data_IF_708735584466
#
_entry.id   IF_708735584466
#
_cell.length_a   1.000
_cell.length_b   1.000
_cell.length_c   1.000
_cell.angle_alpha   90.00
_cell.angle_beta   90.00
_cell.angle_gamma   90.00
#
_symmetry.space_group_name_H-M   'P 1'
#
loop_
_entity.id
_entity.type
_entity.pdbx_description
1 polymer ?
#
# COMPACT_ATOMS: atom_id res chain seq x y z
N UNK A 1 -18.28 -11.41 10.29
CA UNK A 1 -17.55 -10.32 9.27
C UNK A 1 -18.00 -9.07 9.04
N UNK A 2 -19.04 -8.79 9.55
CA UNK A 2 -19.54 -7.22 9.63
C UNK A 2 -19.12 -6.33 10.09
N UNK A 3 -18.50 -6.44 11.61
CA UNK A 3 -18.24 -5.36 13.03
C UNK A 3 -16.94 -4.81 11.84
N UNK A 4 -16.03 -4.96 11.44
CA UNK A 4 -14.94 -4.50 11.32
C UNK A 4 -15.25 -3.07 10.04
N UNK A 5 -15.76 -3.99 9.04
CA UNK A 5 -16.21 -3.05 7.89
C UNK A 5 -17.22 -2.04 8.60
N UNK A 6 -18.23 -1.64 9.43
CA UNK A 6 -18.81 -0.97 10.10
C UNK A 6 -18.37 0.23 11.29
N UNK A 7 -16.94 -0.31 12.08
CA UNK A 7 -16.21 0.86 12.31
C UNK A 7 -15.43 1.63 11.41
N UNK A 8 -14.88 1.30 10.25
CA UNK A 8 -13.89 1.59 9.68
C UNK A 8 -15.14 2.80 9.01
N UNK A 9 -15.76 2.77 8.73
CA UNK A 9 -16.95 3.59 8.31
C UNK A 9 -17.79 4.87 8.85
N UNK A 10 -17.54 4.42 10.26
CA UNK A 10 -17.33 5.82 11.44
C UNK A 10 -16.68 5.75 11.92
N UNK A 11 -15.19 5.71 11.46
CA UNK A 11 -14.24 6.16 11.43
C UNK A 11 -13.57 7.37 10.66
N UNK A 12 -14.08 6.43 9.56
CA UNK A 12 -14.32 7.75 8.18
C UNK A 12 -15.23 8.73 8.49
N UNK A 13 -16.57 8.97 8.88
CA UNK A 13 -17.01 9.89 8.80
C UNK A 13 -17.01 10.89 10.13
N UNK A 14 -16.24 10.31 11.28
CA UNK A 14 -15.58 11.17 12.17
C UNK A 14 -14.54 11.71 11.84
N UNK A 15 -13.61 11.48 10.91
CA UNK A 15 -12.49 12.07 10.21
C UNK A 15 -12.59 12.98 9.27
N UNK A 16 -13.56 13.06 8.44
CA UNK A 16 -14.39 13.73 7.41
C UNK A 16 -14.50 14.92 8.48
N UNK A 17 -15.38 14.73 9.17
CA UNK A 17 -15.97 15.52 10.17
C UNK A 17 -15.12 17.17 10.95
N UNK A 18 -14.85 16.00 11.27
CA UNK A 18 -13.19 16.78 12.40
C UNK A 18 -12.70 17.84 11.06
N UNK A 19 -12.12 17.72 9.93
CA UNK A 19 -11.39 18.51 9.50
C UNK A 19 -11.96 19.40 8.79
N UNK A 20 -13.34 19.03 8.60
CA UNK A 20 -14.28 20.00 8.36
C UNK A 20 -14.41 21.68 9.12
N UNK A 21 -14.50 20.62 10.29
CA UNK A 21 -14.65 21.75 11.30
C UNK A 21 -13.39 22.47 12.06
N UNK A 22 -12.40 22.19 11.37
CA UNK A 22 -11.37 22.52 11.60
C UNK A 22 -10.88 24.04 10.42
N UNK A 23 -11.38 23.88 9.67
CA UNK A 23 -11.10 24.80 8.20
C UNK A 23 -11.83 26.15 8.41
N UNK A 24 -10.58 27.35 8.44
CA UNK A 24 -11.18 28.57 8.38
C UNK A 24 -11.91 29.15 6.77
N UNK A 25 -13.19 29.29 6.87
CA UNK A 25 -13.81 29.94 5.55
C UNK A 25 -13.31 31.06 4.73
N UNK A 26 -13.02 31.88 6.06
CA UNK A 26 -12.15 33.26 5.00
C UNK A 26 -10.89 32.93 4.42
N UNK A 27 -10.08 31.98 4.92
CA UNK A 27 -8.60 31.84 4.23
C UNK A 27 -9.23 31.11 3.09
N UNK A 28 -10.44 30.39 2.72
CA UNK A 28 -10.29 29.69 1.32
C UNK A 28 -11.41 30.51 0.45
N UNK A 29 -11.45 31.81 0.84
CA UNK A 29 -11.69 32.88 -0.27
C UNK A 29 -13.23 32.29 -0.33
N UNK A 30 -14.27 31.67 0.51
CA UNK A 30 -15.68 31.19 0.41
C UNK A 30 -16.86 32.87 0.39
N UNK A 31 -17.32 32.88 -0.44
CA UNK A 31 -18.07 34.04 -0.18
C UNK A 31 -19.11 34.22 1.18
N UNK A 32 -18.90 35.26 1.85
CA UNK A 32 -19.79 35.30 2.90
C UNK A 32 -21.38 35.32 3.23
N UNK A 33 -21.86 34.09 3.29
CA UNK A 33 -23.02 34.07 3.30
C UNK A 33 -24.04 34.89 4.28
N UNK A 34 -25.34 35.53 3.70
CA UNK A 34 -26.33 36.41 4.83
C UNK A 34 -26.27 35.71 6.21
N UNK A 35 -26.38 34.36 6.08
CA UNK A 35 -26.96 34.03 7.47
C UNK A 35 -25.67 33.39 8.53
N UNK A 36 -26.06 34.20 9.44
CA UNK A 36 -24.90 33.59 10.91
C UNK A 36 -24.72 32.25 10.79
N UNK A 37 -23.11 31.93 10.85
CA UNK A 37 -22.80 30.37 10.37
C UNK A 37 -23.24 29.78 12.17
N UNK A 38 -23.53 28.65 12.25
CA UNK A 38 -23.89 27.79 13.47
C UNK A 38 -23.21 26.77 13.68
N UNK A 39 -22.40 26.62 13.15
CA UNK A 39 -21.54 25.38 12.80
C UNK A 39 -20.19 25.72 12.34
N UNK A 40 -19.06 25.17 13.33
CA UNK A 40 -18.11 25.24 13.33
C UNK A 40 -17.26 25.17 12.16
N UNK A 41 -15.96 25.69 11.10
CA UNK A 41 -15.57 25.43 10.04
C UNK A 41 -16.47 25.71 8.59
N UNK A 42 -16.38 24.60 7.93
CA UNK A 42 -16.94 24.37 6.78
C UNK A 42 -18.49 24.20 6.65
N UNK A 43 -19.47 24.25 5.77
CA UNK A 43 -20.41 23.73 5.56
C UNK A 43 -20.22 22.49 4.76
N UNK A 44 -21.52 21.72 5.11
CA UNK A 44 -21.09 20.69 3.83
C UNK A 44 -21.37 21.06 2.38
N UNK A 45 -22.28 21.90 2.21
CA UNK A 45 -22.46 22.22 1.04
C UNK A 45 -20.94 23.43 0.25
N UNK A 46 -20.54 23.77 1.16
CA UNK A 46 -19.18 24.43 0.99
C UNK A 46 -18.67 23.46 0.71
N UNK A 47 -18.11 22.13 1.10
CA UNK A 47 -17.28 20.95 1.09
C UNK A 47 -17.79 20.23 -0.08
N UNK A 48 -19.16 19.98 -0.41
CA UNK A 48 -19.49 19.54 -1.77
C UNK A 48 -18.86 20.56 -2.70
N UNK A 49 -19.45 21.57 -3.36
CA UNK A 49 -18.99 22.51 -3.77
C UNK A 49 -17.54 22.35 -4.57
N UNK A 50 -16.55 22.07 -3.38
CA UNK A 50 -15.28 22.49 -3.59
C UNK A 50 -14.90 21.13 -3.96
N UNK A 51 -15.65 19.82 -3.97
CA UNK A 51 -14.72 18.50 -4.14
C UNK A 51 -16.45 17.94 -5.42
N UNK A 52 -16.64 19.06 -5.85
CA UNK A 52 -17.36 18.24 -7.12
C UNK A 52 -18.73 17.01 -6.78
N UNK A 53 -18.91 17.01 -5.81
CA UNK A 53 -19.97 15.92 -5.40
C UNK A 53 -21.36 16.76 -5.01
N UNK A 54 -22.27 16.15 -4.59
CA UNK A 54 -23.57 16.32 -3.81
C UNK A 54 -23.61 16.66 -2.23
N UNK A 55 -24.41 17.91 -1.69
CA UNK A 55 -24.71 17.65 -0.66
C UNK A 55 -24.98 16.75 0.36
N UNK A 56 -25.88 15.56 -0.38
CA UNK A 56 -26.41 14.81 -0.12
C UNK A 56 -25.67 13.32 -0.05
N UNK A 57 -24.30 13.75 -0.68
CA UNK A 57 -23.33 12.70 -0.90
C UNK A 57 -22.20 12.73 0.41
N UNK A 58 -21.94 13.99 0.82
CA UNK A 58 -21.23 14.39 2.28
C UNK A 58 -21.90 14.18 3.54
N UNK A 59 -23.34 14.41 3.19
CA UNK A 59 -24.20 13.99 4.66
C UNK A 59 -24.17 12.77 5.09
N UNK A 60 -24.64 11.83 4.08
CA UNK A 60 -23.75 10.00 3.83
C UNK A 60 -22.95 9.91 3.99
N UNK A 61 -21.62 10.17 3.81
CA UNK A 61 -20.09 10.11 4.25
C UNK A 61 -20.15 10.36 5.71
N UNK A 62 -20.70 11.51 6.15
CA UNK A 62 -20.64 11.70 7.60
C UNK A 62 -21.60 11.18 8.66
N UNK A 63 -22.35 10.38 7.89
CA UNK A 63 -23.65 9.86 8.71
C UNK A 63 -22.47 8.32 8.49
N UNK A 64 -21.64 7.90 8.09
CA UNK A 64 -21.02 6.63 7.89
C UNK A 64 -22.09 5.37 7.19
N UNK A 65 -22.51 5.78 6.24
CA UNK A 65 -23.97 5.19 5.89
C UNK A 65 -23.36 4.41 4.50
N UNK A 66 -22.16 3.17 5.17
CA UNK A 66 -21.91 2.12 3.98
C UNK A 66 -21.44 2.74 2.70
N UNK A 67 -20.81 3.79 2.53
CA UNK A 67 -20.68 4.04 1.18
C UNK A 67 -18.95 4.08 1.29
N UNK A 68 -18.97 3.07 -0.36
CA UNK A 68 -17.20 2.86 -0.71
C UNK A 68 -17.02 3.92 -1.84
N UNK A 69 -16.64 5.46 -1.27
CA UNK A 69 -15.84 6.42 -2.02
C UNK A 69 -14.84 5.92 -3.14
N UNK A 70 -14.80 6.32 -5.05
CA UNK A 70 -14.05 5.90 -5.28
C UNK A 70 -12.37 6.75 -5.15
N UNK A 71 -11.35 6.70 -5.60
CA UNK A 71 -10.14 6.82 -5.32
C UNK A 71 -10.19 8.75 -5.61
N UNK A 72 -10.98 8.97 -6.95
CA UNK A 72 -11.23 10.30 -7.55
C UNK A 72 -11.97 11.30 -6.50
N UNK A 73 -13.05 10.46 -6.09
CA UNK A 73 -13.64 10.99 -5.12
C UNK A 73 -13.12 11.56 -3.64
N UNK A 74 -12.24 10.52 -3.34
CA UNK A 74 -11.72 10.49 -2.21
C UNK A 74 -10.35 11.88 -2.37
N UNK A 75 -9.64 11.96 -3.83
CA UNK A 75 -9.14 12.34 -3.71
C UNK A 75 -9.12 14.02 -4.00
N UNK A 76 -10.68 14.33 -4.45
CA UNK A 76 -11.52 15.83 -4.29
C UNK A 76 -11.74 15.68 -2.78
N UNK A 77 -11.99 15.26 -2.34
CA UNK A 77 -12.30 15.77 -0.48
C UNK A 77 -11.23 15.95 -0.24
N UNK A 78 -9.68 15.22 -0.58
CA UNK A 78 -8.54 15.51 0.29
C UNK A 78 -8.32 16.81 -0.53
N UNK A 79 -8.63 17.49 -1.64
CA UNK A 79 -8.26 18.91 -1.99
C UNK A 79 -9.27 20.19 -0.99
N UNK A 80 -10.28 19.52 -1.37
CA UNK A 80 -11.58 20.04 -0.38
C UNK A 80 -11.56 20.61 0.96
N UNK A 81 -10.56 19.52 1.62
CA UNK A 81 -10.40 19.51 3.46
C UNK A 81 -9.10 20.19 3.73
N UNK A 82 -8.08 20.65 2.38
CA UNK A 82 -6.85 21.19 2.54
C UNK A 82 -6.09 20.12 3.46
N UNK A 83 -6.24 18.13 3.33
CA UNK A 83 -5.26 17.57 4.18
C UNK A 83 -4.11 17.84 3.54
N UNK A 84 -3.58 17.65 5.23
CA UNK A 84 -1.89 17.33 4.73
C UNK A 84 -1.61 15.97 4.31
N UNK A 85 -0.45 15.07 4.13
CA UNK A 85 -0.24 14.17 2.87
C UNK A 85 0.06 13.17 4.08
N UNK A 86 0.02 13.21 5.28
CA UNK A 86 -0.63 11.84 6.12
C UNK A 86 -2.14 11.90 6.82
N UNK A 87 -2.75 12.92 6.51
CA UNK A 87 -3.95 12.85 6.82
C UNK A 87 -4.88 12.26 5.75
N UNK A 88 -4.46 12.80 4.37
CA UNK A 88 -4.01 12.19 2.76
C UNK A 88 -4.47 10.46 3.07
N UNK A 89 -3.30 10.10 2.77
CA UNK A 89 -3.20 8.78 3.56
C UNK A 89 -3.97 8.07 4.26
N UNK A 90 -4.16 8.67 5.59
CA UNK A 90 -5.14 8.21 6.40
C UNK A 90 -6.83 7.86 5.97
N UNK A 91 -7.23 9.12 5.07
CA UNK A 91 -8.35 9.24 4.57
C UNK A 91 -8.52 8.13 3.47
N UNK A 92 -7.00 7.65 2.64
CA UNK A 92 -7.37 6.91 1.49
C UNK A 92 -7.90 5.06 2.48
N UNK A 93 -6.52 5.03 3.35
CA UNK A 93 -6.63 3.62 3.97
C UNK A 93 -8.02 3.04 5.04
N UNK A 94 -8.82 4.39 5.44
CA UNK A 94 -10.14 4.45 6.14
C UNK A 94 -11.33 3.40 4.85
N UNK A 95 -10.99 4.30 3.69
CA UNK A 95 -11.81 3.90 2.47
C UNK A 95 -11.39 2.80 1.68
N UNK A 96 -10.43 1.95 2.02
CA UNK A 96 -9.93 0.75 1.61
C UNK A 96 -9.42 0.97 -0.14
N UNK A 97 -8.95 2.28 -0.74
CA UNK A 97 -8.69 2.80 -1.50
C UNK A 97 -7.33 3.42 -1.82
N UNK A 98 -6.75 3.13 -3.13
CA UNK A 98 -5.69 3.17 -3.46
C UNK A 98 -5.65 4.87 -4.19
N UNK A 99 -4.26 5.55 -3.63
CA UNK A 99 -4.53 7.03 -4.31
C UNK A 99 -4.23 6.89 -5.51
N UNK A 100 -4.25 7.49 -6.80
CA UNK A 100 -4.01 8.05 -8.07
C UNK A 100 -2.69 8.47 -8.08
N UNK A 101 -1.73 8.11 -8.82
CA UNK A 101 -0.64 8.93 -9.12
C UNK A 101 0.67 8.68 -7.88
N UNK A 102 0.48 7.42 -7.40
CA UNK A 102 1.29 6.91 -6.57
C UNK A 102 2.16 5.44 -7.46
N UNK A 103 3.07 5.77 -8.25
CA UNK A 103 4.01 5.13 -9.15
C UNK A 103 4.78 4.61 -8.47
N UNK A 104 4.09 3.20 -7.93
CA UNK A 104 5.07 2.28 -7.03
C UNK A 104 4.13 2.43 -5.70
N UNK A 105 3.68 1.24 -4.98
CA UNK A 105 2.65 1.60 -3.93
C UNK A 105 2.28 -0.21 -3.05
N UNK A 106 1.46 -0.20 -2.25
CA UNK A 106 1.62 -0.94 -1.88
C UNK A 106 1.09 -2.18 -2.03
N UNK A 107 1.63 -3.66 -1.86
CA UNK A 107 0.49 -4.63 -2.07
C UNK A 107 -0.53 -4.49 -0.51
N UNK A 108 -1.60 -5.49 -0.40
CA UNK A 108 -2.62 -5.83 0.47
C UNK A 108 -1.63 -6.37 1.47
N UNK A 109 -1.58 -5.92 2.76
CA UNK A 109 -1.04 -6.48 4.17
C UNK A 109 0.23 -5.24 4.42
N UNK A 110 0.74 -4.14 3.57
CA UNK A 110 1.70 -3.06 4.64
C UNK A 110 0.76 -2.21 5.53
N UNK A 111 0.98 -2.33 6.90
CA UNK A 111 0.67 -1.05 7.44
C UNK A 111 0.58 0.53 7.03
N UNK A 112 0.50 1.28 6.74
CA UNK A 112 0.13 2.72 5.96
C UNK A 112 1.77 3.31 6.40
N UNK A 113 2.09 3.49 7.95
CA UNK A 113 2.82 3.99 8.12
C UNK A 113 4.08 3.19 7.35
N UNK A 114 4.49 1.98 7.40
CA UNK A 114 5.65 1.47 6.90
C UNK A 114 5.55 1.84 5.36
N UNK A 115 4.59 1.45 5.01
CA UNK A 115 4.58 2.23 3.40
C UNK A 115 5.37 3.27 3.54
N UNK A 116 4.74 4.73 3.96
CA UNK A 116 5.42 5.84 4.05
C UNK A 116 6.95 5.62 4.07
N UNK A 117 7.51 5.40 5.20
CA UNK A 117 9.22 4.79 5.71
C UNK A 117 9.84 4.14 4.31
N UNK A 118 9.04 3.45 3.68
CA UNK A 118 9.50 3.31 2.15
C UNK A 118 9.98 4.05 1.18
N UNK A 119 8.83 5.25 1.26
CA UNK A 119 9.06 6.32 0.56
C UNK A 119 10.00 7.66 0.34
N UNK A 120 9.79 8.09 2.12
CA UNK A 120 10.72 9.02 2.77
C UNK A 120 12.53 8.36 2.57
N UNK A 121 12.79 6.61 2.13
CA UNK A 121 14.16 6.71 1.71
C UNK A 121 14.83 7.52 0.78
N UNK A 122 13.76 7.92 -0.35
CA UNK A 122 14.25 8.39 -1.27
C UNK A 122 15.29 9.38 -1.41
N UNK A 123 16.03 9.53 -2.52
CA UNK A 123 16.59 8.66 -3.32
C UNK A 123 16.77 7.17 -3.40
N UNK A 124 17.22 6.75 -2.09
CA UNK A 124 17.55 5.35 -2.13
C UNK A 124 16.25 4.22 -2.61
N UNK A 125 16.49 3.29 -3.32
CA UNK A 125 15.99 2.12 -3.73
C UNK A 125 15.44 1.62 -2.37
N UNK A 126 14.59 0.84 -1.92
CA UNK A 126 13.62 0.83 -1.10
C UNK A 126 12.58 -0.13 -1.40
N UNK A 127 12.38 -1.31 -0.81
CA UNK A 127 11.22 -2.28 -0.65
C UNK A 127 11.14 -2.61 0.74
N UNK A 128 9.57 -3.06 0.81
CA UNK A 128 8.87 -3.77 2.09
C UNK A 128 8.34 -4.98 1.96
N UNK A 129 9.62 -6.23 2.16
CA UNK A 129 9.37 -7.59 2.16
C UNK A 129 8.17 -7.95 3.88
N UNK A 130 6.91 -8.76 3.31
CA UNK A 130 6.73 -9.12 4.50
C UNK A 130 7.70 -10.87 4.87
N UNK A 131 7.15 -11.08 6.15
CA UNK A 131 8.30 -12.53 5.91
C UNK A 131 8.15 -14.22 5.35
N UNK A 132 7.46 -13.76 4.23
CA UNK A 132 7.60 -14.93 3.17
C UNK A 132 8.06 -14.04 2.01
N UNK A 133 8.87 -12.97 2.14
CA UNK A 133 9.57 -11.87 0.98
C UNK A 133 8.18 -11.58 0.05
N UNK A 134 6.84 -11.27 0.54
CA UNK A 134 5.58 -10.63 -0.38
C UNK A 134 6.16 -9.49 -0.36
N UNK A 135 6.66 -8.67 -1.70
CA UNK A 135 6.64 -7.02 -1.54
C UNK A 135 5.40 -6.45 -1.62
N UNK A 136 5.30 -6.10 -0.04
CA UNK A 136 4.17 -5.01 0.82
C UNK A 136 4.48 -3.95 0.00
N UNK A 137 5.76 -3.08 -0.13
CA UNK A 137 5.77 -1.76 -0.93
C UNK A 137 6.66 -1.67 -1.14
N UNK A 138 6.96 -0.45 -2.33
CA UNK A 138 8.26 -0.30 -2.76
C UNK A 138 8.40 1.36 -3.11
N UNK A 139 9.22 2.02 -3.52
CA UNK A 139 9.73 3.37 -3.77
C UNK A 139 10.24 3.15 -5.47
N UNK A 140 9.95 4.66 -6.31
CA UNK A 140 9.77 4.84 -7.57
C UNK A 140 11.32 4.29 -8.09
N UNK A 141 12.67 4.28 -6.85
CA UNK A 141 13.90 4.42 -7.55
C UNK A 141 13.92 2.69 -7.64
N UNK A 142 13.52 1.99 -6.67
CA UNK A 142 13.33 0.57 -6.51
C UNK A 142 12.80 -0.15 -8.11
N UNK A 143 11.48 0.96 -8.25
CA UNK A 143 10.73 0.19 -9.47
C UNK A 143 11.65 0.42 -10.66
N UNK A 144 12.58 1.71 -10.82
CA UNK A 144 13.41 1.73 -11.67
C UNK A 144 14.22 0.67 -12.07
N UNK A 145 14.90 0.12 -11.30
CA UNK A 145 16.23 -1.01 -10.70
C UNK A 145 15.76 -2.09 -11.44
N UNK A 146 13.65 -2.42 -11.19
CA UNK A 146 13.54 -3.57 -11.73
C UNK A 146 12.45 -3.31 -13.10
N UNK A 147 12.93 -3.20 -14.06
CA UNK A 147 11.94 -2.52 -15.37
C UNK A 147 11.23 -3.85 -15.38
N UNK A 148 9.91 -3.26 -15.71
CA UNK A 148 8.44 -4.52 -15.58
C UNK A 148 8.33 -4.91 -14.73
N UNK A 149 8.18 -4.53 -13.10
CA UNK A 149 7.96 -5.11 -12.25
C UNK A 149 6.69 -4.83 -11.71
N UNK A 150 6.38 -3.05 -12.22
CA UNK A 150 4.72 -2.89 -12.08
C UNK A 150 3.67 -4.03 -12.69
N UNK A 151 4.63 -4.30 -14.32
CA UNK A 151 3.55 -5.45 -14.59
C UNK A 151 3.65 -6.45 -14.23
N UNK A 152 4.39 -7.08 -13.64
CA UNK A 152 4.19 -8.55 -12.40
C UNK A 152 2.84 -8.28 -11.73
N UNK A 153 2.07 -9.46 -11.76
CA UNK A 153 1.01 -10.18 -11.35
C UNK A 153 0.98 -9.89 -9.84
N UNK A 154 0.17 -9.01 -9.28
CA UNK A 154 0.27 -9.32 -7.52
C UNK A 154 0.73 -10.51 -6.84
N UNK A 155 0.15 -11.68 -7.02
CA UNK A 155 0.54 -13.31 -6.99
C UNK A 155 1.29 -13.62 -7.00
N UNK A 156 2.32 -12.84 -7.96
CA UNK A 156 4.33 -13.21 -8.23
C UNK A 156 5.20 -11.67 -8.07
N UNK A 157 4.56 -11.07 -6.83
CA UNK A 157 5.11 -9.93 -6.45
C UNK A 157 6.05 -10.07 -5.12
N UNK A 158 6.64 -11.36 -5.38
CA UNK A 158 7.29 -12.17 -4.03
C UNK A 158 9.13 -11.72 -4.69
N UNK A 159 9.94 -11.31 -3.58
CA UNK A 159 11.50 -11.11 -4.36
C UNK A 159 11.99 -11.68 -4.04
N UNK A 160 11.93 -13.40 -3.49
CA UNK A 160 12.71 -14.77 -4.03
C UNK A 160 12.08 -15.19 -5.45
N UNK A 161 11.17 -14.62 -5.90
CA UNK A 161 10.55 -15.25 -7.16
C UNK A 161 11.21 -14.17 -8.28
N UNK A 162 10.87 -13.03 -8.00
CA UNK A 162 12.12 -12.04 -8.48
C UNK A 162 13.64 -12.43 -8.91
N UNK A 163 14.18 -12.49 -7.94
CA UNK A 163 15.48 -13.11 -7.77
C UNK A 163 15.91 -14.07 -8.77
N UNK A 164 14.63 -15.09 -8.39
CA UNK A 164 15.03 -16.79 -9.22
C UNK A 164 14.73 -16.62 -10.87
N UNK A 165 13.65 -15.57 -11.11
CA UNK A 165 12.81 -16.16 -12.38
C UNK A 165 12.86 -14.63 -13.29
N UNK A 166 12.99 -12.95 -12.53
CA UNK A 166 13.07 -12.20 -13.31
C UNK A 166 14.44 -11.71 -13.88
N UNK A 167 14.37 -11.58 -15.69
CA UNK A 167 16.00 -11.49 -16.02
C UNK A 167 16.56 -10.05 -15.52
N UNK A 168 15.73 -9.14 -15.26
CA UNK A 168 16.62 -7.83 -14.90
C UNK A 168 17.30 -8.42 -13.54
N UNK A 169 17.09 -9.58 -12.75
CA UNK A 169 17.59 -9.70 -11.62
C UNK A 169 19.01 -10.57 -11.56
N UNK A 170 19.47 -10.84 -12.82
CA UNK A 170 20.52 -12.00 -13.10
C UNK A 170 21.74 -10.80 -12.68
N UNK A 171 21.81 -9.97 -12.85
CA UNK A 171 23.08 -9.43 -12.69
C UNK A 171 23.03 -8.40 -11.55
N UNK A 172 21.85 -8.54 -10.82
CA UNK A 172 21.34 -7.19 -9.56
C UNK A 172 21.89 -7.60 -8.18
N UNK A 173 22.40 -9.09 -8.13
CA UNK A 173 22.92 -9.20 -6.47
C UNK A 173 24.85 -9.52 -7.35
N UNK A 174 25.48 -9.43 -6.16
CA UNK A 174 26.64 -9.89 -6.20
C UNK A 174 27.13 -11.35 -6.20
N UNK A 175 26.33 -11.82 -5.28
CA UNK A 175 26.11 -13.18 -5.04
C UNK A 175 24.93 -14.04 -4.90
N UNK A 176 24.34 -13.66 -6.24
CA UNK A 176 22.95 -14.36 -6.02
C UNK A 176 22.29 -15.97 -5.51
N UNK A 177 23.94 -16.63 -5.85
CA UNK A 177 23.64 -17.30 -5.54
C UNK A 177 23.39 -17.96 -3.58
N UNK A 178 24.29 -17.02 -2.94
CA UNK A 178 24.21 -16.71 -1.68
C UNK A 178 22.38 -16.55 -0.78
N UNK A 179 22.23 -15.47 -1.33
CA UNK A 179 20.95 -14.99 -1.48
C UNK A 179 19.64 -15.51 -1.41
N UNK A 180 19.79 -16.67 -2.70
CA UNK A 180 19.21 -17.49 -2.45
C UNK A 180 18.86 -18.59 -1.33
N UNK A 181 20.12 -19.36 -1.09
CA UNK A 181 20.54 -20.09 -0.17
C UNK A 181 20.00 -19.64 1.28
N UNK A 182 20.25 -18.10 1.51
CA UNK A 182 19.88 -17.67 2.31
C UNK A 182 18.11 -17.46 2.86
N UNK A 183 17.53 -17.20 1.71
CA UNK A 183 15.90 -16.86 1.47
C UNK A 183 15.37 -17.77 1.82
N UNK A 184 15.98 -19.31 0.94
CA UNK A 184 15.16 -20.71 1.52
C UNK A 184 15.25 -21.08 2.83
N UNK A 185 15.91 -20.80 3.45
CA UNK A 185 16.50 -21.68 4.41
C UNK A 185 15.34 -20.41 5.67
N UNK A 186 14.95 -19.03 5.67
CA UNK A 186 14.66 -18.36 5.83
C UNK A 186 12.85 -18.86 5.79
N UNK A 187 12.24 -19.10 4.77
CA UNK A 187 11.25 -19.52 3.78
C UNK A 187 10.76 -20.80 4.81
N UNK A 188 11.74 -21.16 4.71
CA UNK A 188 11.56 -23.02 5.44
C UNK A 188 11.57 -22.47 6.81
N UNK A 189 12.11 -21.80 7.38
CA UNK A 189 11.84 -21.18 8.92
C UNK A 189 10.09 -20.99 9.33
N UNK A 190 10.21 -19.38 8.22
CA UNK A 190 8.88 -18.89 8.48
C UNK A 190 7.95 -20.08 8.50
N UNK A 191 7.71 -20.91 7.77
CA UNK A 191 6.65 -22.13 7.47
C UNK A 191 6.32 -22.92 8.44
N UNK A 192 7.51 -23.28 8.97
CA UNK A 192 7.27 -23.73 10.25
C UNK A 192 7.25 -23.53 11.76
N UNK A 193 7.14 -22.07 11.55
CA UNK A 193 6.81 -21.38 12.61
C UNK A 193 5.12 -21.00 12.72
N UNK A 194 4.68 -21.26 11.41
CA UNK A 194 3.50 -20.69 10.76
C UNK A 194 2.38 -21.55 10.11
N UNK A 195 1.73 -22.55 10.44
CA UNK A 195 1.36 -23.54 9.43
C UNK A 195 0.29 -23.53 9.34
N UNK A 196 -0.70 -22.74 9.82
CA UNK A 196 -2.32 -22.11 9.69
C UNK A 196 -2.18 -20.88 9.01
N UNK A 197 -1.32 -20.18 8.27
CA UNK A 197 -1.52 -19.35 7.62
C UNK A 197 -1.53 -19.74 6.09
N UNK A 198 -1.52 -21.27 5.44
CA UNK A 198 -1.60 -21.63 3.84
C UNK A 198 -1.98 -20.49 3.20
N UNK A 199 -1.65 -19.74 2.35
CA UNK A 199 -2.27 -19.27 1.18
C UNK A 199 -3.59 -19.62 0.76
N UNK A 200 -3.85 -19.20 -0.16
CA UNK A 200 -4.68 -19.43 -1.39
C UNK A 200 -4.07 -20.28 -2.29
N UNK A 201 -4.75 -21.19 -2.71
CA UNK A 201 -4.12 -22.37 -3.48
C UNK A 201 -3.42 -21.93 -4.62
N UNK A 202 -3.05 -20.51 -5.34
CA UNK A 202 -2.49 -20.20 -6.30
C UNK A 202 -1.19 -19.80 -5.58
N UNK A 203 -0.97 -19.37 -4.50
CA UNK A 203 0.30 -19.19 -4.09
C UNK A 203 0.91 -20.31 -3.03
N UNK A 204 0.03 -21.47 -2.75
CA UNK A 204 0.96 -22.75 -2.19
C UNK A 204 1.61 -23.40 -3.31
N UNK A 205 1.14 -23.74 -4.65
CA UNK A 205 1.48 -24.01 -5.82
C UNK A 205 2.66 -23.16 -6.39
N UNK A 206 2.66 -21.87 -6.19
CA UNK A 206 3.16 -21.02 -6.41
C UNK A 206 4.71 -21.02 -5.68
N UNK A 207 4.49 -21.47 -4.57
CA UNK A 207 5.38 -21.72 -3.47
C UNK A 207 6.25 -23.31 -3.07
N UNK A 208 5.81 -24.07 -3.47
CA UNK A 208 6.48 -25.71 -4.03
C UNK A 208 7.12 -25.45 -5.43
N UNK A 209 6.48 -25.00 -5.84
CA UNK A 209 7.49 -24.40 -7.11
C UNK A 209 8.37 -23.70 -7.33
N UNK A 210 8.81 -22.32 -6.23
CA UNK A 210 10.22 -22.07 -5.68
C UNK A 210 11.08 -23.50 -5.05
N UNK A 211 10.41 -23.87 -3.99
CA UNK A 211 11.22 -24.62 -3.61
C UNK A 211 12.18 -25.75 -3.89
N UNK A 212 10.54 -26.12 -5.25
CA UNK A 212 11.18 -27.35 -5.82
C UNK A 212 12.27 -27.09 -7.10
N UNK A 213 11.65 -26.04 -7.86
CA UNK A 213 12.78 -25.23 -8.83
C UNK A 213 14.18 -25.36 -8.12
N UNK A 214 14.31 -24.56 -7.36
CA UNK A 214 15.64 -24.55 -5.85
C UNK A 214 15.94 -25.81 -5.62
N UNK A 215 15.48 -26.87 -5.44
CA UNK A 215 15.55 -27.91 -4.89
C UNK A 215 16.21 -29.17 -6.20
N UNK A 216 15.68 -28.34 -7.46
CA UNK A 216 16.02 -29.36 -8.26
C UNK A 216 17.35 -28.86 -9.24
N UNK A 217 17.61 -27.62 -9.04
CA UNK A 217 18.97 -27.21 -9.34
C UNK A 217 20.24 -27.46 -9.11
N UNK A 218 21.36 -28.61 -9.67
CA UNK A 218 21.92 -28.97 -9.32
C UNK A 218 23.15 -27.93 -8.71
N UNK A 219 23.48 -27.51 -7.52
CA UNK A 219 24.14 -25.80 -6.68
C UNK A 219 25.56 -26.55 -7.81
N UNK A 220 26.17 -25.78 -9.09
CA UNK A 220 27.88 -26.09 -9.31
C UNK A 220 28.26 -26.40 -8.05
N UNK A 221 28.88 -27.65 -8.05
CA UNK A 221 29.83 -27.56 -7.03
C UNK A 221 31.28 -27.03 -6.98
N UNK A 222 31.11 -26.45 -5.77
CA UNK A 222 31.91 -25.55 -5.59
C UNK A 222 33.45 -26.99 -5.45
N UNK A 223 34.63 -26.96 -6.60
CA UNK A 223 35.37 -27.54 -6.48
C UNK A 223 36.66 -26.56 -6.51
N UNK A 224 37.06 -26.98 -4.69
CA UNK A 224 38.16 -26.90 -4.35
C UNK A 224 38.74 -25.85 -4.80
N UNK A 225 39.30 -24.50 -4.16
CA UNK A 225 40.30 -23.72 -4.41
C UNK A 225 40.80 -23.43 -3.07
N UNK A 226 40.74 -24.15 -2.27
CA UNK A 226 41.78 -24.52 -0.94
C UNK A 226 42.13 -25.90 -0.83
N UNK A 227 43.53 -26.37 -1.58
CA UNK A 227 44.49 -26.54 -1.31
C UNK A 227 46.20 -26.47 -1.63
N UNK A 228 46.87 -26.12 -1.62
CA UNK A 228 48.60 -25.63 -1.50
C UNK A 228 48.24 -25.58 -2.96
#
# INVERSE_FOLDING_TARGET
MTTRTMDTARELAAFLRSRRERLDPDRLGLPSHRRPRRTPGLRREEVAELAGVSTDYVVRLEQGRGLRPSAEVLAALARALCLEPGERDYLFDLAGQRRPGTTGGPAVGAAPSLARLVGDLSPLPAVLPDHRYDILAWNPEMARLLPGFEAVPPARRNAMWLCLLHPAMRGFYADREQVLRDGIAHLRAAWAAHPQGVPDAQRAGFFLTVLRRLGSQPIPEFRRSQMH
#
